data_IF_196713267453
#
_entry.id   IF_196713267453
#
_cell.length_a   1.000
_cell.length_b   1.000
_cell.length_c   1.000
_cell.angle_alpha   90.00
_cell.angle_beta   90.00
_cell.angle_gamma   90.00
#
_symmetry.space_group_name_H-M   'P 1'
#
loop_
_entity.id
_entity.type
_entity.pdbx_description
1 polymer ?
#
# COMPACT_ATOMS: atom_id res chain seq x y z
N UNK A 1 -41.19 15.24 29.40
CA UNK A 1 -41.17 14.41 28.03
C UNK A 1 -41.31 13.55 27.87
N UNK A 2 -42.03 13.47 26.78
CA UNK A 2 -42.60 12.11 26.15
C UNK A 2 -41.99 10.24 25.96
N UNK A 3 -40.66 11.09 26.35
CA UNK A 3 -39.43 9.87 25.41
C UNK A 3 -39.00 9.20 26.42
N UNK A 4 -39.77 9.12 27.75
CA UNK A 4 -38.95 7.86 28.56
C UNK A 4 -37.37 8.35 29.37
N UNK A 5 -37.02 9.49 28.70
CA UNK A 5 -35.09 9.49 29.41
C UNK A 5 -35.65 10.15 30.84
N UNK A 6 -34.45 9.51 31.59
CA UNK A 6 -34.34 9.68 33.12
C UNK A 6 -32.82 10.42 33.37
N UNK A 7 -33.18 11.05 34.28
CA UNK A 7 -31.45 11.77 34.50
C UNK A 7 -31.03 12.99 33.42
N UNK A 8 -29.58 12.84 33.91
CA UNK A 8 -29.06 13.95 33.36
C UNK A 8 -28.45 13.71 31.47
N UNK A 9 -28.17 15.00 31.12
CA UNK A 9 -27.97 14.43 29.71
C UNK A 9 -26.87 13.48 29.87
N UNK A 10 -26.37 12.94 28.38
CA UNK A 10 -25.56 11.95 27.91
C UNK A 10 -24.17 12.74 28.24
N UNK A 11 -22.62 11.96 28.16
CA UNK A 11 -21.65 12.32 28.56
C UNK A 11 -21.01 13.43 27.00
N UNK A 12 -20.50 14.53 26.66
CA UNK A 12 -20.26 14.93 25.31
C UNK A 12 -18.62 14.45 25.06
N UNK A 13 -18.61 14.19 24.05
CA UNK A 13 -17.06 14.05 23.46
C UNK A 13 -16.43 15.12 23.99
N UNK A 14 -15.31 14.28 24.06
CA UNK A 14 -14.31 15.44 24.64
C UNK A 14 -12.83 15.98 22.76
N UNK A 15 -13.14 16.57 22.32
CA UNK A 15 -12.85 17.68 21.03
C UNK A 15 -11.88 17.92 21.46
N UNK A 16 -10.88 18.31 22.31
CA UNK A 16 -9.37 19.01 22.49
C UNK A 16 -8.50 18.27 23.30
N UNK A 17 -8.45 17.22 23.35
CA UNK A 17 -7.29 16.16 24.24
C UNK A 17 -6.61 15.60 23.00
N UNK A 18 -5.52 15.00 23.02
CA UNK A 18 -4.39 14.56 21.76
C UNK A 18 -5.16 13.52 21.53
N UNK A 19 -6.27 12.60 21.66
CA UNK A 19 -7.05 11.74 21.02
C UNK A 19 -8.82 12.02 21.35
N UNK A 20 -9.48 12.32 20.19
CA UNK A 20 -11.02 12.36 20.15
C UNK A 20 -11.80 11.45 20.65
N UNK A 21 -12.12 11.24 21.80
CA UNK A 21 -12.80 10.42 22.22
C UNK A 21 -14.06 9.83 21.53
N UNK A 22 -14.98 8.82 21.80
CA UNK A 22 -15.83 8.33 21.15
C UNK A 22 -16.79 8.69 22.72
N UNK A 23 -18.19 8.07 22.06
CA UNK A 23 -19.39 7.76 23.02
C UNK A 23 -20.15 7.03 22.55
N UNK A 24 -20.14 5.48 23.76
CA UNK A 24 -21.24 4.85 22.89
C UNK A 24 -21.46 3.89 24.38
N UNK A 25 -22.31 3.21 23.83
CA UNK A 25 -22.95 2.56 24.60
C UNK A 25 -22.39 0.98 25.10
N UNK A 26 -23.09 0.46 25.88
CA UNK A 26 -21.81 -0.80 25.82
C UNK A 26 -22.16 -1.65 24.98
N UNK A 27 -21.71 -3.46 25.16
CA UNK A 27 -21.20 -3.72 24.07
C UNK A 27 -22.31 -4.88 23.61
N UNK A 28 -23.72 -4.71 24.69
CA UNK A 28 -24.61 -5.20 24.40
C UNK A 28 -26.14 -4.28 24.07
N UNK A 29 -25.52 -2.78 23.69
CA UNK A 29 -26.36 -1.71 23.61
C UNK A 29 -27.34 -1.21 24.06
N UNK A 30 -26.96 -1.59 25.35
CA UNK A 30 -27.87 -1.38 26.86
C UNK A 30 -29.24 -0.30 26.20
N UNK A 31 -30.32 0.11 26.81
CA UNK A 31 -30.83 0.87 26.62
C UNK A 31 -32.12 1.01 28.15
N UNK A 32 -31.38 2.09 29.18
CA UNK A 32 -32.35 2.22 30.09
C UNK A 32 -32.99 3.39 30.19
N UNK A 33 -32.87 4.33 28.96
CA UNK A 33 -33.65 5.70 28.56
C UNK A 33 -32.61 6.42 29.81
N UNK A 34 -31.56 6.57 30.19
CA UNK A 34 -30.57 7.15 30.85
C UNK A 34 -29.11 7.60 30.68
N UNK A 35 -28.61 8.64 30.83
CA UNK A 35 -27.13 9.18 30.44
C UNK A 35 -25.87 7.68 30.98
N UNK A 36 -26.80 7.14 31.84
CA UNK A 36 -25.83 6.20 32.45
C UNK A 36 -25.43 4.96 31.05
N UNK A 37 -26.39 4.51 30.50
CA UNK A 37 -26.09 3.77 29.25
C UNK A 37 -24.97 4.31 28.08
N UNK A 38 -24.35 5.59 28.36
CA UNK A 38 -23.67 5.99 27.50
C UNK A 38 -22.02 6.27 28.20
N UNK A 39 -21.03 5.80 27.77
CA UNK A 39 -19.48 5.58 28.22
C UNK A 39 -18.63 6.51 26.86
N UNK A 40 -17.77 7.39 28.01
CA UNK A 40 -16.83 7.96 26.83
C UNK A 40 -15.76 6.81 26.51
N UNK A 41 -15.40 6.63 25.19
CA UNK A 41 -14.24 5.85 25.05
C UNK A 41 -12.77 6.70 24.24
N UNK A 42 -11.87 6.10 24.35
CA UNK A 42 -10.92 6.80 23.80
C UNK A 42 -10.81 5.62 22.46
N UNK A 43 -10.92 4.81 22.12
CA UNK A 43 -11.04 3.86 21.18
C UNK A 43 -12.42 3.88 20.28
N UNK A 44 -12.77 4.40 19.38
CA UNK A 44 -14.13 3.98 18.78
C UNK A 44 -14.29 2.86 17.84
N UNK A 45 -15.02 1.57 17.89
CA UNK A 45 -15.50 1.02 17.22
C UNK A 45 -16.64 1.20 16.25
N UNK A 46 -16.31 1.96 15.22
CA UNK A 46 -17.72 2.40 14.17
C UNK A 46 -17.74 0.95 13.30
N UNK A 47 -19.25 0.67 13.19
CA UNK A 47 -19.84 -0.09 12.67
C UNK A 47 -19.89 -1.16 12.90
N UNK A 48 -19.36 -2.07 14.00
CA UNK A 48 -19.00 -3.09 14.94
C UNK A 48 -19.87 -3.32 16.42
N UNK A 49 -18.90 -3.69 17.30
CA UNK A 49 -19.70 -3.58 18.58
C UNK A 49 -19.01 -2.71 19.44
N UNK A 50 -19.31 -2.18 20.53
CA UNK A 50 -19.24 -1.38 21.29
C UNK A 50 -18.25 -2.22 22.35
N UNK A 51 -17.20 -3.19 21.90
CA UNK A 51 -16.54 -4.19 23.00
C UNK A 51 -15.05 -3.50 23.82
N UNK A 52 -14.87 -2.53 23.19
CA UNK A 52 -13.48 -2.23 23.80
C UNK A 52 -14.13 -0.96 24.80
N UNK A 53 -13.63 -1.48 26.31
CA UNK A 53 -13.70 -1.35 27.89
C UNK A 53 -13.63 0.53 27.49
N UNK A 54 -14.49 0.71 28.52
CA UNK A 54 -13.83 2.36 28.64
C UNK A 54 -12.69 2.75 29.31
N UNK A 55 -12.08 1.66 30.48
CA UNK A 55 -10.78 1.35 30.83
C UNK A 55 -9.47 1.31 29.63
N UNK A 56 -10.00 0.62 28.38
CA UNK A 56 -8.91 0.58 27.72
C UNK A 56 -8.20 2.29 27.06
N UNK A 57 -7.20 2.75 27.40
CA UNK A 57 -6.93 3.89 27.12
C UNK A 57 -5.07 4.20 26.88
N UNK A 58 -4.83 2.62 26.55
CA UNK A 58 -3.09 2.42 26.41
C UNK A 58 -3.21 2.06 24.53
N UNK A 59 -2.13 2.76 23.94
CA UNK A 59 -1.87 2.43 22.66
C UNK A 59 -0.52 2.33 22.22
N UNK A 60 0.36 1.03 22.86
CA UNK A 60 1.68 1.52 23.20
C UNK A 60 2.76 1.31 21.94
N UNK A 61 2.46 0.76 21.18
CA UNK A 61 3.05 0.64 19.39
C UNK A 61 2.53 2.22 18.43
N UNK A 62 1.45 3.00 19.02
CA UNK A 62 0.52 3.79 18.00
C UNK A 62 0.17 3.32 16.86
N UNK A 63 -0.67 2.26 16.55
CA UNK A 63 -0.78 1.97 15.60
C UNK A 63 -2.58 2.35 15.31
N UNK A 64 -3.07 2.61 16.35
CA UNK A 64 -4.50 2.77 16.63
C UNK A 64 -4.91 1.67 17.13
N UNK A 65 -4.49 0.21 17.16
CA UNK A 65 -5.32 -0.68 17.41
C UNK A 65 -5.26 -0.60 19.35
N UNK A 66 -5.92 -0.56 20.21
CA UNK A 66 -5.74 -0.78 21.63
C UNK A 66 -4.83 -1.92 22.06
N UNK A 67 -4.38 -1.68 22.85
CA UNK A 67 -3.36 -2.83 23.87
C UNK A 67 -4.16 -3.53 24.35
N UNK A 68 -5.61 -3.56 24.52
CA UNK A 68 -6.29 -4.57 25.41
C UNK A 68 -7.22 -5.62 24.38
N UNK A 69 -7.18 -4.89 23.11
CA UNK A 69 -7.90 -5.78 22.02
C UNK A 69 -6.61 -7.16 21.44
N UNK A 70 -5.27 -6.53 21.97
CA UNK A 70 -3.76 -7.20 21.26
C UNK A 70 -3.23 -8.26 21.98
N UNK A 71 -4.35 -8.48 23.39
CA UNK A 71 -3.56 -9.12 24.61
C UNK A 71 -4.00 -10.90 24.05
N UNK A 72 -4.75 -11.16 23.58
CA UNK A 72 -5.18 -12.69 23.42
C UNK A 72 -6.06 -12.96 22.75
N UNK A 73 -6.27 -13.84 22.78
CA UNK A 73 -7.85 -14.37 21.79
C UNK A 73 -8.98 -14.26 22.35
N UNK A 74 -9.22 -14.01 23.44
CA UNK A 74 -10.56 -13.57 23.93
C UNK A 74 -11.06 -12.12 23.66
N UNK A 75 -9.69 -11.42 23.29
CA UNK A 75 -9.93 -9.50 23.32
C UNK A 75 -10.62 -9.39 21.68
N UNK A 76 -11.51 -8.51 21.71
CA UNK A 76 -12.08 -7.61 20.28
C UNK A 76 -12.29 -6.64 20.06
N UNK A 77 -11.81 -6.57 19.04
CA UNK A 77 -12.21 -4.65 18.64
C UNK A 77 -13.34 -4.99 17.30
N UNK A 78 -14.26 -3.92 17.63
CA UNK A 78 -15.50 -3.93 16.88
C UNK A 78 -16.03 -5.24 17.07
N UNK A 79 -16.11 -6.75 17.43
CA UNK A 79 -16.12 -8.00 17.29
C UNK A 79 -15.10 -8.97 16.60
N UNK A 80 -13.98 -7.99 16.26
CA UNK A 80 -13.16 -8.80 15.47
C UNK A 80 -12.17 -9.24 16.57
N UNK A 81 -11.80 -10.07 16.31
CA UNK A 81 -10.36 -11.08 16.96
C UNK A 81 -8.41 -10.64 16.50
N UNK A 82 -8.67 -9.33 16.79
CA UNK A 82 -7.06 -9.03 16.16
C UNK A 82 -6.13 -9.83 16.35
N UNK A 83 -5.93 -10.22 17.25
CA UNK A 83 -4.85 -11.03 17.99
C UNK A 83 -4.56 -12.26 17.18
N UNK A 84 -6.15 -12.91 16.72
CA UNK A 84 -5.98 -14.18 16.06
C UNK A 84 -5.43 -13.82 14.31
N UNK A 85 -5.75 -12.59 14.12
CA UNK A 85 -5.17 -12.38 12.77
C UNK A 85 -3.63 -11.70 12.82
N UNK A 86 -2.94 -11.89 13.96
CA UNK A 86 -1.87 -11.59 14.19
C UNK A 86 -0.83 -10.48 14.92
N UNK A 87 -2.41 -9.35 15.32
CA UNK A 87 -1.96 -8.76 16.03
C UNK A 87 -1.16 -8.17 16.98
N UNK A 88 -0.08 -7.92 17.81
CA UNK A 88 0.28 -7.64 19.06
C UNK A 88 0.48 -6.35 19.55
N UNK A 89 0.63 -6.37 20.95
CA UNK A 89 1.09 -5.41 21.75
C UNK A 89 2.27 -5.31 21.11
N UNK A 90 2.83 -3.79 20.77
CA UNK A 90 4.01 -3.29 20.78
C UNK A 90 4.42 -3.89 19.60
N UNK A 91 3.69 -4.13 18.83
CA UNK A 91 4.11 -4.67 17.23
C UNK A 91 3.12 -3.31 16.24
N UNK A 92 3.48 -2.59 15.57
CA UNK A 92 2.98 -1.97 14.79
C UNK A 92 1.89 -2.82 13.46
N UNK A 93 0.88 -3.14 13.77
CA UNK A 93 0.17 -3.41 12.89
C UNK A 93 -0.99 -3.10 11.76
N UNK A 94 -1.09 -3.74 10.43
CA UNK A 94 -1.34 -3.19 9.66
C UNK A 94 -2.67 -3.98 8.50
N UNK A 95 -4.05 -4.15 8.66
CA UNK A 95 -4.49 -4.73 7.98
C UNK A 95 -4.93 -4.48 6.85
N UNK A 96 -4.96 -5.17 5.53
CA UNK A 96 -5.41 -4.93 4.45
C UNK A 96 -6.26 -6.45 3.82
N UNK A 97 -7.66 -5.46 3.26
CA UNK A 97 -8.60 -7.04 3.14
C UNK A 97 -8.55 -6.63 1.66
N UNK A 98 -8.34 -8.09 0.98
CA UNK A 98 -7.89 -7.72 -0.92
C UNK A 98 -9.32 -8.59 -1.36
N UNK A 99 -10.07 -7.85 -2.01
CA UNK A 99 -11.14 -8.67 -3.18
C UNK A 99 -10.34 -8.84 -4.51
N UNK A 100 -10.98 -9.49 -4.89
CA UNK A 100 -9.92 -9.84 -6.34
C UNK A 100 -11.47 -10.39 -7.64
N UNK A 101 -10.98 -10.14 -8.55
CA UNK A 101 -11.99 -10.42 -9.74
C UNK A 101 -11.82 -12.20 -10.10
N UNK A 102 -13.32 -12.64 -10.57
CA UNK A 102 -13.04 -14.15 -10.81
C UNK A 102 -12.50 -14.25 -12.16
N UNK A 103 -11.01 -14.79 -12.82
CA UNK A 103 -10.51 -14.91 -13.86
C UNK A 103 -9.51 -15.67 -13.74
N UNK A 104 -9.15 -16.23 -14.98
CA UNK A 104 -7.85 -17.20 -15.56
C UNK A 104 -6.32 -16.29 -15.51
N UNK A 105 -6.86 -15.02 -16.04
CA UNK A 105 -5.63 -13.78 -16.12
C UNK A 105 -4.84 -13.56 -15.07
N UNK A 106 -3.89 -14.63 -14.74
CA UNK A 106 -2.70 -14.37 -13.32
C UNK A 106 -2.39 -12.78 -12.79
N UNK A 107 -2.27 -11.84 -13.91
CA UNK A 107 -2.59 -10.43 -13.14
C UNK A 107 -3.49 -9.99 -12.52
N UNK A 108 -4.77 -10.78 -12.36
CA UNK A 108 -5.87 -10.50 -11.88
C UNK A 108 -5.70 -11.06 -10.16
N UNK A 109 -5.64 -12.56 -10.22
CA UNK A 109 -5.00 -13.25 -9.23
C UNK A 109 -3.69 -12.82 -7.65
N UNK A 110 -4.41 -12.00 -6.36
CA UNK A 110 -3.52 -11.93 -5.70
C UNK A 110 -2.39 -13.10 -5.42
N UNK A 111 -0.83 -12.98 -5.63
CA UNK A 111 0.20 -13.96 -5.63
C UNK A 111 1.03 -13.72 -4.00
N UNK A 112 1.00 -15.26 -3.35
CA UNK A 112 1.58 -15.26 -2.11
C UNK A 112 3.15 -14.77 -2.39
N UNK A 113 3.62 -14.62 -3.23
CA UNK A 113 5.12 -14.40 -3.25
C UNK A 113 4.84 -12.73 -3.58
N UNK A 114 3.93 -12.06 -4.23
CA UNK A 114 4.40 -10.49 -4.34
C UNK A 114 3.50 -10.06 -2.92
N UNK A 115 2.79 -10.07 -2.43
CA UNK A 115 2.22 -10.19 -0.78
C UNK A 115 3.57 -10.48 0.04
N UNK A 116 4.23 -11.35 -0.27
CA UNK A 116 5.25 -11.69 1.33
C UNK A 116 6.93 -10.60 0.33
N UNK A 117 6.77 -10.04 -0.57
CA UNK A 117 7.99 -9.05 -0.85
C UNK A 117 7.22 -7.58 -0.33
N UNK A 118 5.84 -7.53 -0.01
CA UNK A 118 5.37 -6.56 0.42
C UNK A 118 5.51 -6.29 1.91
N UNK A 119 5.52 -7.52 2.74
CA UNK A 119 5.39 -7.86 4.01
C UNK A 119 7.11 -7.57 4.21
N UNK A 120 7.85 -8.16 3.86
CA UNK A 120 9.05 -8.03 3.90
C UNK A 120 9.63 -6.52 4.27
N UNK A 121 9.05 -5.77 3.04
CA UNK A 121 9.25 -3.91 3.10
C UNK A 121 8.92 -3.49 4.18
N UNK A 122 7.78 -3.70 4.90
CA UNK A 122 6.76 -3.31 6.44
C UNK A 122 7.66 -3.58 7.57
N UNK A 123 8.07 -5.04 7.53
CA UNK A 123 8.85 -5.65 8.44
C UNK A 123 10.45 -5.12 8.83
N UNK A 124 11.11 -4.63 7.73
CA UNK A 124 12.52 -3.62 7.22
C UNK A 124 12.21 -2.29 8.40
N UNK A 125 10.81 -1.99 8.29
CA UNK A 125 10.64 -0.69 9.20
C UNK A 125 10.13 -0.81 10.77
N UNK A 126 9.93 -2.34 11.13
CA UNK A 126 9.42 -2.73 11.87
C UNK A 126 7.38 -2.79 12.16
N UNK A 127 6.68 -2.44 10.78
CA UNK A 127 5.32 -3.02 10.86
C UNK A 127 5.02 -4.33 10.65
N UNK A 128 4.21 -4.60 10.93
CA UNK A 128 3.20 -6.11 10.66
C UNK A 128 2.17 -5.54 9.98
N UNK A 129 2.32 -6.41 8.15
CA UNK A 129 1.42 -5.77 7.41
C UNK A 129 0.65 -7.00 7.43
N UNK A 130 -0.51 -7.57 7.89
CA UNK A 130 -1.30 -8.40 7.72
C UNK A 130 -2.21 -8.58 6.15
N UNK A 131 -2.80 -9.22 5.53
CA UNK A 131 -3.25 -9.57 4.21
C UNK A 131 -3.96 -10.90 4.54
N UNK A 132 -5.51 -10.27 3.95
CA UNK A 132 -6.86 -11.25 3.88
C UNK A 132 -7.20 -11.44 2.44
N UNK A 133 -6.89 -12.42 1.86
CA UNK A 133 -7.18 -12.72 0.71
C UNK A 133 -8.54 -13.92 0.76
N UNK A 134 -8.74 -14.48 1.84
CA UNK A 134 -9.52 -15.46 2.02
C UNK A 134 -8.83 -16.50 1.48
N UNK A 135 -9.89 -17.31 1.00
CA UNK A 135 -9.19 -18.94 1.03
C UNK A 135 -8.29 -19.19 -0.27
N UNK A 136 -7.96 -17.90 -0.61
CA UNK A 136 -7.20 -18.05 -2.10
C UNK A 136 -6.18 -18.57 -2.39
N UNK A 137 -5.22 -18.47 -1.22
CA UNK A 137 -3.82 -19.04 -1.01
C UNK A 137 -3.39 -20.79 -1.20
N UNK A 138 -4.19 -20.97 0.37
CA UNK A 138 -4.03 -22.38 0.35
C UNK A 138 -5.55 -23.16 0.46
N UNK A 139 -6.51 -23.00 -0.10
CA UNK A 139 -7.97 -22.74 -0.57
C UNK A 139 -8.85 -24.15 0.58
N UNK A 140 -7.93 -23.95 2.32
CA UNK A 140 -8.33 -24.36 2.86
C UNK A 140 -9.25 -23.41 4.00
N UNK A 141 -10.53 -23.97 4.62
CA UNK A 141 -11.57 -23.27 5.07
C UNK A 141 -10.85 -22.68 6.48
N UNK A 142 -11.00 -20.84 7.45
CA UNK A 142 -10.95 -20.83 8.43
C UNK A 142 -9.64 -20.23 8.49
N UNK A 143 -9.86 -19.31 9.50
CA UNK A 143 -8.52 -18.33 9.91
C UNK A 143 -7.02 -18.63 9.80
N UNK A 144 -6.33 -17.92 8.98
CA UNK A 144 -4.87 -18.51 8.84
C UNK A 144 -4.02 -17.52 8.48
N UNK A 145 -3.55 -16.56 9.30
CA UNK A 145 -2.96 -15.57 9.19
C UNK A 145 -1.53 -15.73 7.90
N UNK A 146 -0.81 -17.16 8.43
CA UNK A 146 0.37 -17.40 7.77
C UNK A 146 -0.19 -17.68 5.95
N UNK A 147 -1.41 -18.21 5.88
CA UNK A 147 -1.92 -18.02 4.31
C UNK A 147 -3.13 -17.24 3.82
N UNK A 148 -2.64 -15.97 4.37
CA UNK A 148 -3.34 -14.58 4.12
C UNK A 148 -5.05 -14.84 4.43
N UNK A 149 -5.81 -15.65 5.10
CA UNK A 149 -7.00 -15.73 5.17
C UNK A 149 -7.05 -15.40 6.96
N UNK A 150 -7.78 -14.29 6.58
CA UNK A 150 -8.65 -13.67 8.15
C UNK A 150 -9.65 -13.30 8.06
N UNK A 151 -10.82 -14.50 7.16
CA UNK A 151 -11.82 -14.65 7.26
C UNK A 151 -13.06 -13.57 6.40
N UNK A 152 -12.14 -12.82 5.40
CA UNK A 152 -12.59 -11.80 4.56
C UNK A 152 -12.26 -12.12 3.33
N UNK A 153 -11.29 -11.64 2.46
CA UNK A 153 -11.00 -11.54 0.95
C UNK A 153 -12.31 -12.83 -0.04
N UNK A 154 -12.99 -11.39 -0.58
CA UNK A 154 -13.71 -12.29 -1.29
C UNK A 154 -13.54 -12.19 -3.11
N UNK A 155 -13.87 -13.30 -3.70
CA UNK A 155 -13.99 -12.71 -5.65
C UNK A 155 -15.34 -12.29 -5.90
N UNK A 156 -15.29 -11.48 -6.98
CA UNK A 156 -16.38 -10.67 -7.52
C UNK A 156 -16.50 -10.87 -9.15
N UNK A 157 -17.37 -10.82 -9.75
CA UNK A 157 -17.57 -11.04 -10.92
C UNK A 157 -16.65 -10.25 -12.03
N UNK A 158 -16.28 -10.87 -13.04
CA UNK A 158 -15.62 -10.41 -13.82
C UNK A 158 -15.81 -8.73 -14.79
N UNK A 159 -15.21 -7.72 -14.61
CA UNK A 159 -15.49 -6.76 -15.72
C UNK A 159 -14.10 -6.69 -16.33
N UNK A 160 -14.64 -6.04 -17.50
CA UNK A 160 -12.88 -5.32 -18.54
C UNK A 160 -12.61 -4.18 -17.85
N UNK A 161 -13.59 -3.18 -17.31
CA UNK A 161 -12.55 -2.28 -16.68
C UNK A 161 -13.67 -2.36 -14.43
N UNK A 162 -12.41 -2.19 -14.31
CA UNK A 162 -12.10 -1.52 -12.61
C UNK A 162 -11.84 -0.32 -12.87
N UNK A 163 -12.59 0.43 -12.25
CA UNK A 163 -12.13 1.82 -11.29
C UNK A 163 -12.26 2.22 -9.77
N UNK A 164 -11.99 3.11 -8.97
CA UNK A 164 -12.02 3.63 -8.02
C UNK A 164 -12.78 4.26 -7.52
N UNK A 165 -13.44 4.83 -8.57
CA UNK A 165 -14.54 6.40 -8.47
C UNK A 165 -15.53 5.60 -9.87
N UNK A 166 -17.25 5.54 -9.67
CA UNK A 166 -17.70 5.35 -10.50
C UNK A 166 -17.25 6.77 -11.35
N UNK A 167 -17.37 5.66 -13.34
CA UNK A 167 -17.09 6.24 -14.37
C UNK A 167 -17.91 5.33 -15.81
N UNK A 168 -18.11 6.31 -15.98
CA UNK A 168 -19.29 5.53 -17.74
C UNK A 168 -18.46 4.65 -18.28
N UNK A 169 -19.50 3.81 -18.78
CA UNK A 169 -18.33 2.68 -19.33
C UNK A 169 -17.84 1.54 -18.52
N UNK A 170 -17.36 1.98 -17.11
CA UNK A 170 -16.41 0.98 -16.45
C UNK A 170 -17.69 0.01 -15.90
N UNK A 171 -17.50 -1.46 -15.89
CA UNK A 171 -18.56 -2.21 -15.19
C UNK A 171 -18.65 -2.53 -13.98
N UNK A 172 -17.34 -2.64 -13.53
CA UNK A 172 -17.14 -2.45 -12.00
C UNK A 172 -16.78 -1.05 -11.31
N UNK A 173 -16.82 -1.19 -10.18
CA UNK A 173 -16.14 0.17 -8.97
C UNK A 173 -16.26 -0.25 -7.59
N UNK A 174 -15.16 0.12 -6.85
CA UNK A 174 -14.45 -0.11 -5.53
C UNK A 174 -15.80 -0.05 -4.88
N UNK A 175 -16.39 1.58 -4.69
CA UNK A 175 -17.51 1.54 -3.90
C UNK A 175 -18.65 0.25 -3.99
N UNK A 176 -19.16 -0.44 -4.96
CA UNK A 176 -20.10 -1.24 -5.20
C UNK A 176 -19.85 -2.65 -4.72
N UNK A 177 -18.33 -2.90 -4.75
CA UNK A 177 -18.01 -4.17 -4.00
C UNK A 177 -17.55 -4.22 -3.12
N UNK A 178 -16.86 -3.01 -2.05
CA UNK A 178 -16.37 -3.04 -1.08
C UNK A 178 -18.29 -3.08 -0.41
N UNK A 179 -19.30 -2.59 -0.73
CA UNK A 179 -20.40 -2.48 -0.16
C UNK A 179 -21.09 -3.88 -0.36
N UNK A 180 -20.61 -4.43 -0.79
CA UNK A 180 -21.04 -5.65 -0.88
C UNK A 180 -20.40 -7.13 -0.20
N UNK A 181 -19.21 -6.82 0.09
CA UNK A 181 -18.39 -7.88 0.48
C UNK A 181 -17.39 -7.43 1.65
N UNK A 182 -16.86 -6.11 1.74
CA UNK A 182 -16.90 -5.76 2.92
C UNK A 182 -17.44 -5.82 4.25
N UNK A 183 -16.74 -6.06 5.53
CA UNK A 183 -17.66 -6.05 6.72
C UNK A 183 -17.35 -4.67 7.17
N UNK A 184 -18.72 -4.54 7.47
CA UNK A 184 -18.38 -3.10 7.94
C UNK A 184 -17.63 -2.62 9.54
N UNK A 185 -17.48 -3.72 9.78
CA UNK A 185 -16.82 -3.84 11.34
C UNK A 185 -15.32 -3.72 11.35
N UNK A 186 -14.81 -3.92 10.04
CA UNK A 186 -13.60 -4.01 9.58
C UNK A 186 -13.10 -2.63 9.35
N UNK A 187 -14.16 -1.59 9.30
CA UNK A 187 -13.61 -0.16 8.54
C UNK A 187 -12.73 0.51 9.25
N UNK A 188 -12.53 0.71 10.61
CA UNK A 188 -11.99 1.14 11.43
C UNK A 188 -10.59 0.77 11.57
N UNK A 189 -10.04 -0.29 10.91
CA UNK A 189 -8.92 -1.38 11.11
C UNK A 189 -8.66 -1.95 9.84
N UNK A 190 -9.15 -2.22 8.93
CA UNK A 190 -8.89 -2.56 7.48
C UNK A 190 -8.17 -1.21 6.44
N UNK A 191 -7.21 -1.37 5.47
CA UNK A 191 -7.37 -0.83 4.14
C UNK A 191 -8.21 -1.61 3.41
N UNK A 192 -8.58 -1.20 2.30
CA UNK A 192 -9.11 -2.46 1.22
C UNK A 192 -8.65 -2.06 -0.45
N UNK A 193 -8.54 -3.31 -0.62
CA UNK A 193 -7.87 -3.19 -2.07
C UNK A 193 -8.71 -3.77 -3.35
N UNK A 194 -8.81 -4.05 -4.27
CA UNK A 194 -9.32 -4.68 -5.32
C UNK A 194 -8.32 -5.22 -6.30
N UNK A 195 -8.24 -6.16 -6.56
CA UNK A 195 -7.48 -6.70 -7.80
C UNK A 195 -8.74 -6.89 -9.38
N UNK A 196 -8.06 -6.26 -10.18
CA UNK A 196 -9.04 -6.34 -11.22
C UNK A 196 -8.19 -6.18 -12.95
N UNK A 197 -9.06 -6.32 -13.64
CA UNK A 197 -8.61 -6.17 -15.32
C UNK A 197 -7.64 -5.00 -15.56
N UNK A 198 -8.63 -4.07 -15.56
CA UNK A 198 -7.75 -2.80 -16.66
C UNK A 198 -8.82 -1.81 -15.70
N UNK A 199 -8.32 -0.16 -15.97
CA UNK A 199 -9.04 1.04 -15.75
C UNK A 199 -9.51 1.45 -16.95
N UNK A 200 -9.13 0.74 -18.54
CA UNK A 200 -9.55 1.37 -19.32
C UNK A 200 -11.08 0.73 -19.62
N UNK A 201 -11.80 0.97 -20.35
CA UNK A 201 -13.30 0.64 -20.14
C UNK A 201 -13.33 -0.10 -21.02
N UNK A 202 -12.38 -0.14 -22.22
CA UNK A 202 -12.15 -0.89 -23.62
C UNK A 202 -11.71 -3.03 -22.62
N UNK A 203 -11.36 -2.61 -21.61
CA UNK A 203 -10.03 -3.86 -20.91
C UNK A 203 -9.02 -3.68 -21.20
N UNK A 204 -8.38 -2.64 -22.39
CA UNK A 204 -7.05 -2.58 -22.73
C UNK A 204 -6.18 -2.46 -21.42
N UNK A 205 -4.45 -2.72 -21.77
CA UNK A 205 -3.79 -2.71 -20.73
C UNK A 205 -3.92 -1.11 -20.54
N UNK A 206 -3.55 -0.82 -19.33
CA UNK A 206 -3.25 0.69 -18.81
C UNK A 206 -2.50 0.78 -17.44
N UNK A 207 -2.91 1.76 -16.51
CA UNK A 207 -2.62 2.13 -15.18
C UNK A 207 -2.01 0.70 -14.53
N UNK A 208 -1.16 0.94 -13.70
CA UNK A 208 -0.81 -0.51 -12.61
C UNK A 208 -2.14 -0.83 -11.51
N UNK A 209 -2.30 0.24 -11.43
CA UNK A 209 -3.16 0.45 -9.87
C UNK A 209 -4.11 2.10 -9.85
N UNK A 210 -4.60 2.77 -8.55
CA UNK A 210 -4.78 3.82 -8.47
C UNK A 210 -5.08 3.84 -6.53
N UNK A 211 -4.61 4.46 -6.16
CA UNK A 211 -5.10 4.85 -4.84
C UNK A 211 -6.24 6.25 -4.34
N UNK A 212 -6.72 6.24 -3.13
CA UNK A 212 -7.26 7.71 -2.75
C UNK A 212 -5.69 8.39 -1.65
N UNK A 213 -5.53 9.21 -1.71
CA UNK A 213 -4.52 9.96 -1.26
C UNK A 213 -4.78 11.31 -0.03
N UNK A 214 -4.84 11.18 1.05
CA UNK A 214 -4.65 10.01 1.83
C UNK A 214 -5.69 9.28 1.92
N UNK A 215 -6.23 7.58 2.15
CA UNK A 215 -7.16 7.33 2.00
C UNK A 215 -7.22 5.61 2.81
N UNK A 216 -8.43 4.80 2.45
CA UNK A 216 -8.20 3.61 2.79
C UNK A 216 -8.40 2.44 1.99
N UNK A 217 -8.72 2.96 0.49
CA UNK A 217 -9.06 2.60 -0.87
C UNK A 217 -8.49 2.22 -1.83
N UNK A 218 -7.82 1.35 -2.68
CA UNK A 218 -6.85 1.18 -3.27
C UNK A 218 -7.26 -0.08 -5.00
N UNK A 219 -6.78 -0.21 -6.02
CA UNK A 219 -7.19 -1.26 -7.00
C UNK A 219 -6.30 -1.41 -7.53
N UNK A 220 -5.37 -2.86 -7.92
CA UNK A 220 -4.65 -3.28 -8.59
C UNK A 220 -5.19 -3.28 -9.77
N UNK A 221 -4.59 -3.39 -11.34
CA UNK A 221 -5.21 -3.36 -12.72
C UNK A 221 -4.41 -3.96 -13.59
N UNK A 222 -3.43 -5.06 -13.07
CA UNK A 222 -2.39 -5.84 -14.00
C UNK A 222 -2.99 -6.54 -15.23
N UNK A 223 -4.05 -6.87 -14.60
CA UNK A 223 -4.72 -7.77 -16.01
C UNK A 223 -4.42 -7.20 -17.24
N UNK A 224 -4.58 -8.39 -18.47
CA UNK A 224 -4.70 -7.47 -19.60
C UNK A 224 -3.35 -7.14 -19.97
N UNK A 225 -2.43 -7.64 -19.33
CA UNK A 225 -1.29 -7.03 -19.66
C UNK A 225 0.06 -7.98 -20.08
N UNK A 226 -1.31 -9.46 -20.40
CA UNK A 226 -0.15 -10.38 -20.91
C UNK A 226 0.67 -10.92 -20.32
N UNK A 227 1.02 -10.90 -18.86
CA UNK A 227 1.66 -11.76 -17.65
C UNK A 227 1.51 -13.16 -18.17
N UNK A 228 2.20 -14.26 -17.46
CA UNK A 228 1.63 -15.51 -17.69
C UNK A 228 2.44 -15.47 -16.19
N UNK A 229 2.91 -16.95 -16.19
CA UNK A 229 4.14 -18.09 -15.60
C UNK A 229 4.88 -19.23 -16.12
N UNK A 230 4.53 -19.35 -17.57
CA UNK A 230 5.42 -20.08 -18.50
C UNK A 230 6.52 -20.11 -18.32
N UNK A 231 7.24 -19.49 -17.35
CA UNK A 231 8.49 -19.56 -17.10
C UNK A 231 8.84 -18.98 -15.92
N UNK A 232 9.88 -19.21 -14.88
CA UNK A 232 11.06 -18.49 -13.78
C UNK A 232 10.63 -17.13 -13.89
N UNK A 233 11.52 -16.85 -15.70
CA UNK A 233 11.21 -14.95 -15.82
C UNK A 233 10.29 -14.43 -15.74
N UNK A 234 9.25 -15.35 -16.34
CA UNK A 234 7.76 -14.67 -16.73
C UNK A 234 6.96 -14.48 -14.73
N UNK A 235 7.21 -15.45 -14.19
CA UNK A 235 6.58 -15.57 -13.00
C UNK A 235 6.65 -14.54 -12.13
N UNK A 236 8.84 -14.22 -12.19
CA UNK A 236 8.96 -12.89 -11.59
C UNK A 236 8.09 -11.96 -11.52
N UNK A 237 8.40 -11.84 -13.01
CA UNK A 237 7.98 -10.39 -13.30
C UNK A 237 6.55 -10.10 -12.83
N UNK A 238 5.79 -11.25 -13.31
CA UNK A 238 4.42 -10.79 -12.59
C UNK A 238 4.36 -10.54 -11.26
N UNK A 239 4.98 -11.38 -9.98
CA UNK A 239 5.41 -11.05 -8.91
C UNK A 239 6.22 -9.65 -8.36
N UNK A 240 6.78 -9.54 -9.11
CA UNK A 240 7.58 -8.31 -9.10
C UNK A 240 6.28 -7.02 -9.55
N UNK A 241 5.74 -7.08 -10.45
CA UNK A 241 4.90 -6.25 -11.05
C UNK A 241 3.82 -5.79 -9.98
N UNK A 242 3.15 -7.14 -9.47
CA UNK A 242 2.16 -7.13 -8.81
C UNK A 242 2.82 -6.43 -7.22
N UNK A 243 3.93 -7.08 -6.75
CA UNK A 243 3.97 -6.43 -5.81
C UNK A 243 4.67 -4.72 -5.70
N UNK A 244 5.38 -4.60 -6.68
CA UNK A 244 5.54 -2.86 -6.92
C UNK A 244 4.34 -2.26 -6.96
N UNK A 245 3.30 -2.52 -7.85
CA UNK A 245 1.87 -2.06 -7.69
C UNK A 245 1.12 -1.79 -6.26
N UNK A 246 1.32 -3.15 -5.38
CA UNK A 246 0.84 -3.46 -4.54
C UNK A 246 1.33 -2.27 -3.52
N UNK A 247 2.66 -2.19 -3.38
CA UNK A 247 3.42 -1.40 -2.33
C UNK A 247 3.40 0.20 -2.83
N UNK A 248 2.93 0.44 -4.24
CA UNK A 248 2.72 1.97 -4.71
C UNK A 248 1.67 2.39 -4.14
N UNK A 249 0.08 2.01 -4.33
CA UNK A 249 -1.27 1.80 -3.94
C UNK A 249 -0.86 2.61 -2.96
N UNK A 250 -0.80 1.36 -2.11
CA UNK A 250 -0.70 1.28 -0.43
C UNK A 250 0.19 2.62 -0.07
N UNK A 251 1.36 2.50 -0.87
CA UNK A 251 2.22 4.44 -0.41
C UNK A 251 1.53 5.05 -0.37
N UNK A 252 0.41 4.94 -1.19
CA UNK A 252 -0.59 6.83 -1.79
C UNK A 252 -1.41 6.76 -0.62
N UNK A 253 -2.46 5.22 -0.26
CA UNK A 253 -3.09 5.48 0.73
C UNK A 253 -2.32 6.14 2.00
N UNK A 254 -1.21 5.88 2.19
CA UNK A 254 -0.65 6.44 3.72
C UNK A 254 0.20 7.99 3.33
N UNK A 255 -0.42 8.58 2.32
CA UNK A 255 0.24 10.33 2.28
C UNK A 255 1.21 10.43 1.26
N UNK A 256 1.86 9.11 0.51
CA UNK A 256 2.93 9.68 0.29
C UNK A 256 3.01 9.83 -1.41
N UNK A 257 3.91 11.23 -2.23
CA UNK A 257 3.18 11.32 -3.23
C UNK A 257 4.56 10.35 -4.10
N UNK A 258 4.44 10.55 -5.51
CA UNK A 258 5.48 10.12 -6.59
C UNK A 258 7.03 10.65 -6.24
N UNK A 259 7.40 11.93 -5.65
CA UNK A 259 8.01 12.56 -5.42
C UNK A 259 8.01 12.22 -3.87
N UNK A 260 7.79 11.41 -3.07
CA UNK A 260 7.31 11.59 -1.86
C UNK A 260 6.04 12.94 -0.69
N UNK A 261 6.90 13.66 -0.37
CA UNK A 261 5.87 14.89 -0.17
C UNK A 261 5.95 16.08 -1.26
N UNK A 262 6.26 15.76 -2.62
CA UNK A 262 6.43 16.71 -3.72
C UNK A 262 5.34 15.53 -4.47
N UNK A 263 4.74 16.09 -5.44
CA UNK A 263 3.85 15.33 -6.42
C UNK A 263 5.04 15.32 -8.20
N UNK A 264 5.45 15.66 -7.70
CA UNK A 264 6.85 15.79 -8.51
C UNK A 264 7.32 14.21 -8.94
N UNK A 265 7.41 13.39 -10.07
CA UNK A 265 7.84 12.00 -10.30
C UNK A 265 9.07 12.50 -11.16
N UNK A 266 9.50 11.18 -11.37
CA UNK A 266 10.76 10.53 -12.29
C UNK A 266 12.07 10.89 -11.25
N UNK A 267 12.29 11.92 -9.78
CA UNK A 267 13.39 11.96 -9.41
C UNK A 267 14.02 10.76 -9.16
N UNK A 268 15.51 10.64 -10.20
CA UNK A 268 16.40 9.84 -10.26
C UNK A 268 16.65 9.34 -8.52
N UNK A 269 16.82 10.47 -7.54
CA UNK A 269 17.57 10.30 -6.25
C UNK A 269 16.66 9.75 -4.70
N UNK A 270 15.29 9.73 -5.83
CA UNK A 270 14.10 9.37 -4.77
C UNK A 270 13.68 7.85 -4.88
N UNK A 271 14.52 7.13 -4.61
CA UNK A 271 14.71 5.41 -4.51
C UNK A 271 13.60 5.05 -3.71
N UNK A 272 12.62 4.68 -4.72
CA UNK A 272 10.92 4.51 -3.64
C UNK A 272 10.20 3.68 -4.87
N UNK A 273 9.34 3.28 -4.54
CA UNK A 273 9.04 2.42 -4.89
C UNK A 273 7.32 3.24 -5.46
N UNK A 274 7.40 4.70 -4.94
CA UNK A 274 6.38 5.93 -5.20
C UNK A 274 6.53 6.00 -6.69
N UNK A 275 8.24 6.39 -6.51
CA UNK A 275 8.86 6.89 -8.29
C UNK A 275 8.10 5.69 -9.32
N UNK A 276 7.66 6.23 -10.42
CA UNK A 276 7.68 5.85 -12.01
C UNK A 276 8.61 4.83 -12.29
N UNK A 277 9.72 5.44 -12.29
CA UNK A 277 10.97 4.94 -12.34
C UNK A 277 11.39 3.75 -11.44
N UNK A 278 10.96 3.58 -10.99
CA UNK A 278 11.44 2.53 -9.78
C UNK A 278 9.98 1.26 -9.71
N UNK A 279 8.76 1.85 -9.69
CA UNK A 279 7.63 1.00 -9.41
C UNK A 279 7.74 -0.21 -10.09
N UNK A 280 7.90 -0.72 -11.46
CA UNK A 280 8.18 -1.62 -12.31
C UNK A 280 9.33 -2.25 -12.05
N UNK A 281 10.26 -1.54 -12.34
CA UNK A 281 11.94 -1.56 -12.60
C UNK A 281 12.44 -2.21 -11.07
N UNK A 282 12.12 -2.33 -9.93
CA UNK A 282 12.63 -2.37 -8.79
C UNK A 282 13.64 -1.18 -8.47
N UNK A 283 14.59 -0.77 -7.23
CA UNK A 283 15.59 0.13 -7.02
C UNK A 283 16.59 -0.41 -7.18
N UNK A 284 17.47 0.05 -7.19
CA UNK A 284 19.10 -0.38 -7.54
C UNK A 284 19.48 -1.19 -6.14
N UNK A 285 20.57 -2.21 -5.82
CA UNK A 285 20.73 -2.68 -4.81
C UNK A 285 21.43 -2.12 -4.25
N UNK A 286 21.72 -2.01 -3.30
CA UNK A 286 22.86 -1.30 -2.16
C UNK A 286 24.45 -1.28 -2.70
N UNK A 287 25.09 -0.40 -3.39
CA UNK A 287 26.29 -0.39 -3.42
C UNK A 287 26.58 -0.24 -4.97
N UNK A 288 25.04 -0.57 -6.06
CA UNK A 288 25.57 -0.87 -7.37
C UNK A 288 24.55 0.43 -8.28
N UNK A 289 24.89 1.20 -8.95
CA UNK A 289 24.83 1.77 -9.79
C UNK A 289 23.12 2.53 -9.77
N UNK A 290 22.58 3.28 -8.98
CA UNK A 290 21.71 3.99 -9.37
C UNK A 290 21.32 4.57 -10.63
N UNK A 291 22.03 4.79 -11.76
CA UNK A 291 22.49 5.68 -12.96
C UNK A 291 21.64 4.53 -13.83
N UNK A 292 21.77 3.49 -13.58
CA UNK A 292 21.30 2.48 -14.96
C UNK A 292 19.85 2.67 -15.34
N UNK A 293 18.69 3.08 -14.10
CA UNK A 293 17.10 3.71 -14.61
C UNK A 293 17.49 4.87 -15.06
N UNK A 294 18.64 5.70 -14.59
CA UNK A 294 18.51 7.34 -15.52
C UNK A 294 18.28 7.09 -16.87
N UNK A 295 19.22 6.25 -17.41
CA UNK A 295 19.92 6.18 -19.02
C UNK A 295 18.77 5.11 -19.66
N UNK A 296 18.48 4.61 -18.50
CA UNK A 296 17.07 3.31 -19.51
C UNK A 296 16.10 4.05 -19.67
N UNK A 297 14.80 4.88 -18.85
CA UNK A 297 14.17 5.12 -18.97
C UNK A 297 14.11 7.03 -19.38
N UNK A 298 15.35 7.33 -19.68
CA UNK A 298 15.46 9.14 -19.71
C UNK A 298 16.12 9.29 -21.09
N UNK A 299 17.41 8.70 -21.35
CA UNK A 299 18.12 8.59 -21.96
C UNK A 299 17.85 8.03 -23.83
N UNK A 300 16.99 8.30 -24.64
CA UNK A 300 17.40 7.17 -25.49
C UNK A 300 18.66 6.18 -26.21
N UNK A 301 18.47 5.12 -26.01
CA UNK A 301 19.99 4.52 -26.18
C UNK A 301 20.36 5.16 -27.80
N UNK A 302 20.10 6.25 -28.25
CA UNK A 302 20.57 6.78 -29.70
C UNK A 302 21.59 7.85 -28.83
N UNK A 303 22.14 8.24 -27.84
CA UNK A 303 22.53 9.63 -27.27
C UNK A 303 23.91 9.20 -26.98
N UNK A 304 24.00 7.79 -25.65
CA UNK A 304 24.97 7.13 -25.17
C UNK A 304 25.79 5.83 -26.18
N UNK A 305 24.56 5.49 -26.90
CA UNK A 305 25.49 4.23 -27.50
C UNK A 305 24.97 3.14 -26.58
N UNK A 306 24.88 1.83 -26.90
CA UNK A 306 24.74 0.63 -26.09
C UNK A 306 25.33 0.21 -24.60
N UNK A 307 24.41 0.92 -23.87
CA UNK A 307 24.99 0.99 -22.10
C UNK A 307 25.20 -0.01 -22.29
N UNK A 308 26.21 0.02 -21.50
CA UNK A 308 27.18 -1.82 -21.07
C UNK A 308 26.27 -1.70 -19.60
N UNK A 309 25.24 -1.39 -18.89
CA UNK A 309 24.05 -0.99 -17.27
C UNK A 309 23.54 -2.02 -17.67
N UNK A 310 23.28 -2.78 -18.65
CA UNK A 310 22.20 -4.04 -18.61
C UNK A 310 22.93 -5.21 -18.51
N UNK A 311 23.78 -5.06 -17.78
CA UNK A 311 24.40 -6.49 -17.50
C UNK A 311 24.78 -6.74 -16.00
N UNK A 312 24.67 -5.61 -15.52
CA UNK A 312 24.47 -5.49 -13.83
C UNK A 312 22.61 -6.01 -13.59
N UNK A 313 21.64 -6.43 -14.36
CA UNK A 313 20.46 -6.71 -14.25
C UNK A 313 20.09 -8.38 -13.08
N UNK A 314 21.31 -8.35 -12.44
CA UNK A 314 20.54 -9.38 -11.40
C UNK A 314 19.44 -9.52 -10.52
N UNK A 315 18.98 -7.93 -10.05
CA UNK A 315 18.22 -7.43 -9.61
C UNK A 315 17.09 -7.31 -10.48
N UNK A 316 16.62 -7.24 -11.46
CA UNK A 316 15.52 -6.46 -12.48
C UNK A 316 14.41 -7.27 -12.00
N UNK A 317 13.14 -7.08 -13.10
CA UNK A 317 12.14 -7.17 -13.18
C UNK A 317 11.64 -8.70 -13.28
N UNK A 318 12.41 -9.30 -13.78
CA UNK A 318 12.48 -10.83 -14.15
C UNK A 318 13.50 -11.91 -13.33
N UNK A 319 13.88 -10.83 -12.47
CA UNK A 319 14.51 -12.10 -11.06
C UNK A 319 13.90 -11.92 -9.89
N UNK A 320 13.85 -12.73 -8.97
CA UNK A 320 13.66 -12.88 -7.35
C UNK A 320 14.27 -11.52 -7.09
N UNK A 321 15.48 -11.39 -7.42
CA UNK A 321 16.22 -10.71 -6.92
C UNK A 321 15.42 -8.97 -6.85
N UNK A 322 14.80 -8.79 -7.46
CA UNK A 322 14.22 -7.40 -7.83
C UNK A 322 13.69 -6.78 -6.32
N UNK A 323 14.37 -5.57 -6.05
CA UNK A 323 14.35 -4.73 -4.38
C UNK A 323 13.00 -4.08 -4.74
N UNK A 324 11.93 -3.67 -3.94
CA UNK A 324 11.52 -2.92 -3.84
C UNK A 324 11.05 -2.13 -2.78
N UNK A 325 10.75 -0.87 -2.46
CA UNK A 325 10.81 -0.34 -0.63
C UNK A 325 10.40 1.38 -0.88
N UNK A 326 10.24 1.75 0.26
CA UNK A 326 10.10 3.21 0.18
C UNK A 326 11.16 4.03 0.52
N UNK A 327 11.49 4.88 -0.04
CA UNK A 327 12.83 5.93 0.44
C UNK A 327 12.76 5.99 1.72
N UNK A 328 14.23 5.70 2.46
CA UNK A 328 14.04 6.89 3.66
C UNK A 328 14.25 8.04 4.15
N UNK A 329 14.51 8.92 2.86
CA UNK A 329 15.01 10.22 2.77
C UNK A 329 16.23 10.81 2.64
N UNK A 330 17.02 9.81 2.49
CA UNK A 330 18.84 9.65 2.61
C UNK A 330 19.10 10.27 1.13
N UNK A 331 18.43 10.77 0.53
CA UNK A 331 19.01 11.70 -0.96
C UNK A 331 19.32 12.37 -0.88
N UNK A 332 20.63 12.74 -1.47
CA UNK A 332 21.46 13.98 -1.82
C UNK A 332 20.85 14.96 -2.72
N UNK A 333 20.67 16.30 -2.66
CA UNK A 333 19.66 17.42 -3.57
C UNK A 333 20.80 17.30 -4.13
N UNK A 334 20.05 17.21 -6.03
CA UNK A 334 20.62 17.28 -7.12
C UNK A 334 20.41 18.77 -7.55
N UNK A 335 21.52 19.25 -7.96
CA UNK A 335 21.16 20.71 -8.80
C UNK A 335 21.26 20.79 -10.43
N UNK A 336 20.23 20.65 -11.07
CA UNK A 336 19.48 20.18 -12.39
C UNK A 336 20.75 21.46 -13.43
N UNK A 337 20.86 22.73 -13.33
CA UNK A 337 21.42 23.65 -13.68
C UNK A 337 23.35 23.64 -13.65
N UNK A 338 23.72 22.56 -12.66
CA UNK A 338 24.96 22.43 -12.36
C UNK A 338 25.23 21.04 -11.82
N UNK A 339 24.75 19.95 -12.53
CA UNK A 339 24.93 18.73 -12.15
C UNK A 339 26.55 18.00 -12.08
N UNK A 340 27.24 17.78 -10.98
CA UNK A 340 28.57 17.11 -11.15
C UNK A 340 28.41 15.97 -11.63
N UNK A 341 29.35 15.23 -12.62
CA UNK A 341 28.96 13.84 -12.65
C UNK A 341 29.64 13.05 -11.89
N UNK A 342 30.64 13.70 -11.51
CA UNK A 342 31.51 12.80 -10.48
C UNK A 342 30.89 12.46 -9.06
N UNK A 343 29.93 13.45 -8.80
CA UNK A 343 28.79 12.80 -8.11
C UNK A 343 27.54 12.22 -8.14
N UNK A 344 27.15 11.65 -9.35
CA UNK A 344 26.42 10.77 -9.33
C UNK A 344 25.17 11.59 -9.11
N UNK A 345 24.10 10.57 -8.55
CA UNK A 345 22.68 10.48 -7.98
C UNK A 345 23.17 10.45 -6.86
N UNK A 346 24.16 11.07 -5.82
CA UNK A 346 24.17 11.84 -4.60
C UNK A 346 23.98 11.08 -3.54
N UNK A 347 24.36 9.62 -4.09
CA UNK A 347 24.17 8.69 -2.81
C UNK A 347 25.29 8.53 -1.97
N UNK A 348 25.39 7.74 -0.50
CA UNK A 348 26.25 7.53 -0.20
C UNK A 348 27.67 6.76 -0.77
N UNK A 349 27.24 6.04 -1.69
CA UNK A 349 28.66 5.67 -2.23
C UNK A 349 28.60 5.69 -3.83
N UNK A 350 28.77 7.43 -3.97
CA UNK A 350 28.42 7.85 -5.61
C UNK A 350 29.00 7.14 -6.62
N UNK A 351 28.55 6.33 -7.58
CA UNK A 351 28.80 6.03 -8.72
C UNK A 351 28.74 7.25 -9.78
N UNK A 352 29.72 7.31 -10.15
CA UNK A 352 29.79 8.57 -11.52
C UNK A 352 28.73 8.47 -12.31
N UNK A 353 28.17 9.48 -13.08
CA UNK A 353 27.40 9.12 -14.36
C UNK A 353 27.26 10.06 -15.20
N UNK A 354 27.61 10.11 -16.55
CA UNK A 354 28.09 10.48 -17.51
C UNK A 354 26.67 11.05 -18.30
N UNK A 355 26.21 12.43 -17.42
CA UNK A 355 24.95 12.48 -17.77
C UNK A 355 24.48 13.15 -19.15
N UNK A 356 25.99 13.77 -19.85
CA UNK A 356 25.71 14.53 -21.40
C UNK A 356 26.21 13.52 -21.62
N UNK A 357 26.90 12.00 -21.94
CA UNK A 357 27.05 11.10 -22.85
C UNK A 357 28.77 11.75 -23.51
N UNK A 358 29.51 12.38 -23.33
CA UNK A 358 30.84 12.52 -24.09
C UNK A 358 31.95 11.43 -23.74
N UNK A 359 31.70 10.76 -23.18
CA UNK A 359 32.12 9.61 -22.59
C UNK A 359 33.32 9.97 -21.32
N UNK A 360 32.99 11.14 -20.59
CA UNK A 360 33.54 11.28 -19.59
C UNK A 360 32.50 11.42 -18.23
N UNK A 361 33.77 11.22 -17.18
CA UNK A 361 32.55 11.63 -15.93
C UNK A 361 32.75 12.49 -14.94
N UNK A 362 34.07 13.65 -15.32
CA UNK A 362 34.59 14.89 -14.28
C UNK A 362 33.80 15.99 -14.91
N UNK A 363 33.05 16.33 -15.75
CA UNK A 363 32.40 17.74 -15.67
C UNK A 363 31.28 17.61 -14.75
N UNK A 364 30.71 19.18 -15.30
CA UNK A 364 29.61 19.76 -14.51
C UNK A 364 28.81 20.27 -15.76
N UNK A 365 27.25 19.33 -15.71
CA UNK A 365 26.34 19.60 -17.16
C UNK A 365 25.03 20.69 -16.12
N UNK A 366 24.32 20.72 -17.55
CA UNK A 366 23.05 21.15 -16.96
C UNK A 366 22.16 20.55 -17.61
N UNK A 367 21.05 19.51 -17.06
CA UNK A 367 20.61 18.86 -17.28
C UNK A 367 19.14 18.57 -16.74
N UNK A 368 17.87 18.48 -17.14
CA UNK A 368 16.86 18.04 -16.99
C UNK A 368 16.69 16.68 -16.12
N UNK A 369 16.66 16.05 -14.86
CA UNK A 369 16.66 14.84 -14.61
C UNK A 369 15.38 14.25 -13.90
N UNK A 370 14.60 15.35 -14.21
CA UNK A 370 13.05 14.61 -13.84
C UNK A 370 12.31 14.55 -14.75
N UNK A 371 12.00 14.83 -16.12
CA UNK A 371 11.49 14.26 -17.25
C UNK A 371 10.55 15.70 -17.61
N UNK A 372 10.00 16.22 -16.85
CA UNK A 372 9.11 17.00 -17.06
C UNK A 372 9.76 18.87 -16.81
N UNK A 373 9.63 20.14 -17.58
CA UNK A 373 9.54 21.11 -17.38
C UNK A 373 9.22 21.99 -16.37
N UNK A 374 9.40 20.98 -15.02
CA UNK A 374 8.49 22.08 -13.73
C UNK A 374 10.07 22.52 -13.17
N UNK A 375 10.32 22.98 -14.06
CA UNK A 375 11.79 24.51 -13.49
C UNK A 375 12.47 24.52 -12.29
#
# INVERSE_FOLDING_TARGET
SSDGWTGSAAPKPVFWSTYSKSIARDSTSSDTNSSSDWTQRTFGTFGGKNDVPASCTSDADSDGIPDCSEENSSSTFAGINLYSFGARTNQKDIFVEIDYMTSTDPGITPRKEALDKVKAVFAAQNYSIHFDVGDLIDGASGIDPDDYDLGGGNSFDYSACLSLRKKDGCGAYLDDVKYKNFDIARRTIFYYMLFGNSQNTDGSGGSSGRAEKPGNDSIVTIGSWNLNTNSTSNTNTLNNYMAGTVLHEFGHNLDLGHGGNSSINYKPNYLSSMNYMYQLEGLPPDNKTGDRYYFTNYKNNSDCGPIQYYSDLQSGQNTSGMVIGFSNGSGANLTESSQAESVGLGRTSPTKVDFNCDGDTNDTTNIDLNSKDDG
#
